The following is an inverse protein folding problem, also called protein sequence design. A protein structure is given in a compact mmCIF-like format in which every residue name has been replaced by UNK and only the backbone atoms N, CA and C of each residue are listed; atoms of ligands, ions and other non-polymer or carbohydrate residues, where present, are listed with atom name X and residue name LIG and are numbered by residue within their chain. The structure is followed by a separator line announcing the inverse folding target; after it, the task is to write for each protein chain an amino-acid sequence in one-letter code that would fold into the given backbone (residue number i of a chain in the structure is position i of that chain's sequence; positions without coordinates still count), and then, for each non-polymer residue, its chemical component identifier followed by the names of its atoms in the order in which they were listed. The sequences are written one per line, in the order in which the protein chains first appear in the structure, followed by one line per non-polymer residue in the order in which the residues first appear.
data_IF_831872979568
#
_entry.id   IF_831872979568
#
_cell.length_a   1.000
_cell.length_b   1.000
_cell.length_c   1.000
_cell.angle_alpha   90.00
_cell.angle_beta   90.00
_cell.angle_gamma   90.00
#
_symmetry.space_group_name_H-M   'P 1'
#
loop_
_entity.id
_entity.type
_entity.pdbx_description
1 polymer ?
#
# COMPACT_ATOMS: atom_id res chain seq x y z
N UNK A 1 -11.47 25.48 9.16
CA UNK A 1 -10.63 24.77 9.62
C UNK A 1 -9.39 25.16 10.56
N UNK A 2 -9.74 24.41 12.18
CA UNK A 2 -8.31 24.96 12.68
C UNK A 2 -8.24 23.50 13.47
N UNK A 3 -7.05 22.58 13.11
CA UNK A 3 -7.16 21.86 13.24
C UNK A 3 -5.89 21.48 14.43
N UNK A 4 -6.33 20.47 15.48
CA UNK A 4 -5.65 20.06 16.61
C UNK A 4 -4.92 18.80 16.68
N UNK A 5 -3.44 19.16 16.39
CA UNK A 5 -2.91 17.96 16.18
C UNK A 5 -2.28 17.51 17.57
N UNK A 6 -2.10 16.12 17.50
CA UNK A 6 -1.60 15.51 19.03
C UNK A 6 -2.07 14.40 20.11
N UNK A 7 -3.98 14.59 19.55
CA UNK A 7 -4.54 13.43 20.36
C UNK A 7 -4.19 12.16 20.38
N UNK A 8 -3.54 11.59 19.16
CA UNK A 8 -3.30 9.96 18.78
C UNK A 8 -1.74 10.17 18.81
N UNK A 9 -1.19 10.61 19.30
CA UNK A 9 0.02 10.98 19.29
C UNK A 9 0.92 9.48 20.28
N UNK A 10 1.59 8.80 19.84
CA UNK A 10 1.74 7.37 20.19
C UNK A 10 3.41 7.13 20.83
N UNK A 11 4.14 8.63 21.07
CA UNK A 11 5.62 8.39 20.73
C UNK A 11 6.66 7.43 21.12
N UNK A 12 6.00 6.94 19.46
CA UNK A 12 6.95 5.95 18.78
C UNK A 12 8.34 6.28 18.38
N UNK A 13 8.73 7.56 18.01
CA UNK A 13 10.19 7.85 18.04
C UNK A 13 10.65 8.39 18.94
N UNK A 14 10.19 8.19 20.72
CA UNK A 14 11.06 8.31 21.56
C UNK A 14 11.02 6.59 21.94
N UNK A 15 10.00 6.03 21.65
CA UNK A 15 10.11 4.24 21.75
C UNK A 15 11.43 4.27 21.24
N UNK A 16 11.39 4.27 19.51
CA UNK A 16 12.59 3.81 18.75
C UNK A 16 14.15 4.28 19.50
N UNK A 17 14.21 5.32 19.84
CA UNK A 17 15.38 5.62 20.83
C UNK A 17 15.96 4.59 21.73
N UNK A 18 15.02 4.02 22.46
CA UNK A 18 15.14 2.88 23.50
C UNK A 18 15.26 1.92 23.05
N UNK A 19 14.88 0.63 21.86
CA UNK A 19 14.30 -0.36 21.54
C UNK A 19 15.27 -0.69 20.04
N UNK A 20 15.69 -1.73 20.41
CA UNK A 20 17.21 -2.83 19.53
C UNK A 20 16.36 -2.22 17.70
N UNK A 21 16.96 -2.45 16.78
CA UNK A 21 16.55 -2.52 15.21
C UNK A 21 15.33 -3.39 14.99
N UNK A 22 15.76 -4.65 15.82
CA UNK A 22 14.41 -5.68 15.46
C UNK A 22 13.28 -5.31 16.53
N UNK A 23 13.00 -4.98 17.44
CA UNK A 23 12.56 -4.02 18.09
C UNK A 23 11.57 -3.15 17.52
N UNK A 24 11.87 -2.33 16.72
CA UNK A 24 11.63 -1.50 15.90
C UNK A 24 10.82 -1.96 15.34
N UNK A 25 10.95 -2.58 14.69
CA UNK A 25 9.73 -3.23 13.64
C UNK A 25 8.28 -3.78 14.11
N UNK A 26 8.25 -3.70 14.73
CA UNK A 26 6.75 -3.94 15.56
C UNK A 26 6.12 -2.55 15.48
N UNK A 27 7.02 -1.35 15.79
CA UNK A 27 6.27 0.08 15.57
C UNK A 27 5.97 0.76 14.24
N UNK A 28 6.86 0.42 13.30
CA UNK A 28 6.59 0.47 12.00
C UNK A 28 5.39 0.41 11.24
N UNK A 29 5.15 -0.94 11.76
CA UNK A 29 3.63 -1.80 10.87
C UNK A 29 2.88 -0.95 11.71
N UNK A 30 2.95 -0.23 12.82
CA UNK A 30 1.63 0.46 13.00
C UNK A 30 1.15 2.24 13.03
N UNK A 31 2.54 2.35 12.00
CA UNK A 31 2.37 4.11 11.53
C UNK A 31 1.11 4.01 10.98
N UNK A 32 1.18 3.40 9.47
CA UNK A 32 0.02 3.02 8.84
C UNK A 32 0.29 1.49 8.64
N UNK A 33 -0.75 1.55 9.57
CA UNK A 33 -1.46 -0.09 9.69
C UNK A 33 -2.33 -0.44 8.17
N UNK A 34 -2.60 0.12 7.63
CA UNK A 34 -3.43 -0.45 6.05
C UNK A 34 -2.28 -0.25 4.82
N UNK A 35 -0.62 -0.53 5.64
CA UNK A 35 0.39 -0.38 4.50
C UNK A 35 1.30 -0.91 5.38
N UNK A 36 1.23 -1.67 6.58
CA UNK A 36 2.03 -2.07 7.31
C UNK A 36 3.30 -2.63 6.78
N UNK A 37 2.97 -3.61 6.04
CA UNK A 37 4.48 -4.16 5.21
C UNK A 37 5.28 -3.60 4.60
N UNK A 38 4.68 -2.22 3.43
CA UNK A 38 5.95 -1.31 3.35
C UNK A 38 6.52 -0.57 4.04
N UNK A 39 5.67 0.03 5.47
CA UNK A 39 6.51 0.75 6.18
C UNK A 39 7.45 0.07 6.69
N UNK A 40 7.63 -1.59 7.36
CA UNK A 40 8.37 -2.61 7.74
C UNK A 40 9.34 -2.50 6.31
N UNK A 41 9.31 -2.48 5.50
CA UNK A 41 10.41 -2.72 3.97
C UNK A 41 11.01 -1.48 4.65
N UNK A 42 10.41 -0.74 4.45
CA UNK A 42 11.34 0.92 4.11
C UNK A 42 12.27 0.94 5.27
N UNK A 43 11.96 0.39 6.58
CA UNK A 43 12.92 -0.10 7.79
C UNK A 43 14.06 -0.84 7.91
N UNK A 44 13.52 -2.25 7.21
CA UNK A 44 14.30 -3.22 7.13
C UNK A 44 15.14 -3.40 5.68
N UNK A 45 14.71 -2.64 4.59
CA UNK A 45 15.60 -2.05 3.82
C UNK A 45 17.30 -1.31 4.42
N UNK A 46 16.38 0.09 4.58
CA UNK A 46 17.56 1.12 5.41
C UNK A 46 18.33 0.58 6.14
N UNK A 47 17.88 -0.88 7.01
CA UNK A 47 18.77 -1.79 8.06
C UNK A 47 19.94 -2.49 7.29
N UNK A 48 19.10 -3.00 6.18
CA UNK A 48 20.31 -4.19 5.59
C UNK A 48 21.00 -3.64 4.40
N UNK A 49 20.63 -2.23 3.87
CA UNK A 49 21.48 -1.73 3.12
C UNK A 49 22.80 -0.95 4.20
N UNK A 50 22.57 -0.34 5.18
CA UNK A 50 23.50 -0.36 6.15
C UNK A 50 24.49 -1.24 7.00
N UNK A 51 23.90 -2.10 6.98
CA UNK A 51 24.50 -3.54 7.32
C UNK A 51 25.26 -4.19 6.06
N UNK A 52 24.83 -3.63 4.60
CA UNK A 52 25.81 -4.62 3.90
C UNK A 52 25.29 -5.98 3.52
N UNK A 53 23.93 -6.72 4.07
CA UNK A 53 23.00 -7.45 4.09
C UNK A 53 22.41 -7.47 2.64
N UNK A 54 23.07 -8.61 1.86
CA UNK A 54 22.99 -9.01 0.62
C UNK A 54 21.68 -10.77 0.94
N UNK A 55 20.51 -9.91 0.17
CA UNK A 55 18.89 -10.75 -0.14
C UNK A 55 19.08 -11.88 -1.65
N UNK A 56 18.86 -12.90 -1.16
CA UNK A 56 18.68 -13.97 -2.40
C UNK A 56 17.35 -13.36 -2.98
N UNK A 57 17.52 -13.27 -4.71
CA UNK A 57 16.61 -12.96 -5.50
C UNK A 57 14.86 -13.57 -5.35
N UNK A 58 14.66 -14.52 -4.42
CA UNK A 58 13.91 -15.05 -4.31
C UNK A 58 13.05 -14.33 -3.70
N UNK A 59 13.58 -13.91 -1.99
CA UNK A 59 13.26 -13.05 -1.10
C UNK A 59 13.16 -11.55 -1.53
N UNK A 60 13.70 -10.73 -2.83
CA UNK A 60 13.45 -9.67 -3.12
C UNK A 60 11.87 -9.52 -4.11
N UNK A 61 11.48 -11.00 -4.56
CA UNK A 61 10.71 -11.45 -5.64
C UNK A 61 8.93 -11.73 -4.68
N UNK A 62 9.59 -12.09 -3.65
CA UNK A 62 8.36 -12.54 -2.95
C UNK A 62 8.10 -10.77 -2.30
N UNK A 63 8.93 -10.64 -1.26
CA UNK A 63 8.61 -8.72 -1.33
C UNK A 63 7.87 -7.99 -1.87
N UNK A 64 8.24 -7.67 -3.13
CA UNK A 64 8.00 -7.12 -4.15
C UNK A 64 6.28 -7.50 -4.71
N UNK A 65 6.17 -9.13 -4.43
CA UNK A 65 4.80 -9.52 -4.64
C UNK A 65 3.52 -9.22 -3.56
N UNK A 66 4.05 -8.99 -2.31
CA UNK A 66 3.26 -9.10 -1.12
C UNK A 66 3.22 -7.48 -0.90
N UNK A 67 4.55 -6.34 -1.43
CA UNK A 67 3.82 -5.16 -1.30
C UNK A 67 3.19 -4.74 -2.29
N UNK A 68 2.74 -5.03 -3.14
CA UNK A 68 1.79 -5.01 -4.12
C UNK A 68 0.51 -5.67 -3.71
N UNK A 69 0.49 -6.54 -3.25
CA UNK A 69 -0.73 -6.90 -2.75
C UNK A 69 -1.48 -6.17 -1.28
N UNK A 70 -0.39 -5.94 -0.50
CA UNK A 70 -0.27 -4.45 0.12
C UNK A 70 -1.54 -3.58 -0.46
N UNK A 71 -0.63 -3.08 -1.73
CA UNK A 71 -1.13 -2.09 -2.13
C UNK A 71 -2.52 -1.80 -2.85
N UNK A 72 -2.79 -2.83 -3.33
CA UNK A 72 -3.99 -3.40 -3.56
C UNK A 72 -5.09 -3.28 -2.38
N UNK A 73 -4.78 -3.91 -1.53
CA UNK A 73 -5.57 -4.01 -0.24
C UNK A 73 -5.39 -2.56 0.33
N UNK A 74 -4.58 -1.86 0.18
CA UNK A 74 -5.13 -0.50 0.93
C UNK A 74 -5.66 0.80 -0.40
N UNK A 75 -5.38 0.55 -1.05
CA UNK A 75 -6.50 0.79 -2.56
C UNK A 75 -7.79 0.61 -2.77
N UNK A 76 -8.54 -0.41 -2.61
CA UNK A 76 -9.57 -1.05 -1.97
C UNK A 76 -10.44 -0.42 -0.51
N UNK A 77 -9.28 -0.62 0.16
CA UNK A 77 -9.64 0.72 1.24
C UNK A 77 -10.40 2.01 1.60
N UNK A 78 -8.89 1.97 1.01
CA UNK A 78 -8.72 3.79 1.17
C UNK A 78 -10.56 3.86 -0.15
N UNK A 79 -10.26 3.70 -1.35
CA UNK A 79 -11.58 4.01 -2.56
C UNK A 79 -12.82 3.64 -1.67
N UNK A 80 -13.27 2.72 -1.23
CA UNK A 80 -14.07 2.27 -0.09
C UNK A 80 -14.56 3.30 0.87
N UNK A 81 -13.77 3.71 1.42
CA UNK A 81 -14.12 4.62 2.73
C UNK A 81 -14.69 6.43 1.78
N UNK A 82 -13.40 6.59 1.01
CA UNK A 82 -13.68 7.66 -0.37
C UNK A 82 -15.24 7.82 -0.42
N UNK A 83 -15.75 6.68 -0.97
CA UNK A 83 -17.39 6.24 -1.45
C UNK A 83 -18.54 6.07 -0.33
N UNK A 84 -17.84 6.01 0.38
CA UNK A 84 -18.78 6.02 2.10
C UNK A 84 -19.10 6.96 2.69
N UNK A 85 -18.08 8.13 2.04
CA UNK A 85 -17.95 9.50 2.41
C UNK A 85 -18.34 10.28 1.72
N UNK A 86 -18.76 9.60 0.75
CA UNK A 86 -19.87 10.58 -0.59
C UNK A 86 -21.16 10.03 -0.21
N UNK A 87 -21.01 8.97 0.18
CA UNK A 87 -22.74 8.55 0.67
C UNK A 87 -23.14 7.15 -0.45
N UNK A 88 -22.00 6.87 -0.91
CA UNK A 88 -22.03 5.42 -1.79
C UNK A 88 -22.01 3.94 -0.87
N UNK A 89 -22.99 4.07 0.06
CA UNK A 89 -22.88 2.77 0.71
C UNK A 89 -22.18 1.12 -0.34
N UNK A 90 -23.18 1.14 -1.39
CA UNK A 90 -22.63 0.04 -2.29
C UNK A 90 -21.76 -0.11 -2.66
N UNK A 91 -20.91 0.81 -2.81
CA UNK A 91 -19.50 1.22 -3.49
C UNK A 91 -18.77 0.57 -1.97
N UNK A 92 -18.46 0.96 -1.19
CA UNK A 92 -17.79 0.50 0.01
C UNK A 92 -18.14 -0.68 0.07
N UNK A 93 -19.57 -1.47 0.30
CA UNK A 93 -19.39 -3.14 0.68
C UNK A 93 -18.49 -3.60 -0.63
N UNK A 94 -18.75 -3.46 -1.86
CA UNK A 94 -18.43 -3.92 -3.27
C UNK A 94 -16.50 -4.20 -2.70
N UNK A 95 -15.80 -2.75 -2.82
CA UNK A 95 -14.56 -2.90 -2.13
C UNK A 95 -14.41 -3.50 -0.78
N UNK A 96 -14.77 -3.14 0.14
CA UNK A 96 -14.66 -4.71 1.02
C UNK A 96 -14.88 -5.78 0.56
N UNK A 97 -15.87 -6.47 0.29
CA UNK A 97 -15.79 -7.83 -0.24
C UNK A 97 -14.76 -8.14 -1.17
N UNK A 98 -14.14 -7.29 -1.83
CA UNK A 98 -13.09 -7.67 -2.78
C UNK A 98 -11.69 -7.35 -1.94
N UNK A 99 -11.68 -6.70 -1.14
CA UNK A 99 -10.30 -6.88 0.16
C UNK A 99 -10.36 -7.79 0.65
N UNK A 100 -11.86 -8.70 1.27
CA UNK A 100 -11.66 -9.82 1.74
C UNK A 100 -10.92 -11.12 1.34
N UNK A 101 -10.35 -10.76 -0.13
CA UNK A 101 -9.94 -12.16 -0.76
C UNK A 101 -8.62 -11.65 -0.75
N UNK A 102 -7.97 -10.27 -1.11
CA UNK A 102 -6.64 -10.28 -0.91
C UNK A 102 -6.31 -10.43 0.25
N UNK A 103 -6.94 -10.08 1.66
CA UNK A 103 -6.63 -10.24 2.89
C UNK A 103 -5.97 -12.09 3.22
N UNK A 104 -7.12 -12.99 2.56
CA UNK A 104 -6.84 -14.32 2.60
C UNK A 104 -5.83 -14.55 2.40
N UNK A 105 -5.33 -14.25 1.05
CA UNK A 105 -4.20 -14.75 0.52
C UNK A 105 -2.80 -14.63 1.21
N UNK A 106 -2.94 -13.18 1.56
CA UNK A 106 -2.15 -12.42 2.94
C UNK A 106 -1.95 -13.29 3.99
N UNK A 107 -3.45 -13.58 4.49
CA UNK A 107 -2.99 -14.77 5.63
C UNK A 107 -2.76 -15.99 5.90
N UNK A 108 -2.69 -16.56 4.31
CA UNK A 108 -2.11 -17.95 4.75
C UNK A 108 -1.40 -17.99 4.27
N UNK A 109 -0.07 -17.33 3.89
CA UNK A 109 1.36 -16.75 3.82
C UNK A 109 1.79 -16.34 5.47
N UNK A 110 1.60 -15.37 5.73
CA UNK A 110 1.81 -14.57 6.98
C UNK A 110 1.67 -14.91 8.33
N UNK A 111 -0.03 -15.28 8.16
CA UNK A 111 -0.40 -15.81 9.98
C UNK A 111 -1.59 -14.23 9.55
N UNK A 112 -1.48 -12.91 9.15
CA UNK A 112 -2.15 -11.78 9.43
C UNK A 112 -2.63 -11.49 8.56
N UNK A 113 -3.60 -10.52 9.05
CA UNK A 113 -4.78 -9.97 8.18
C UNK A 113 -4.53 -8.17 7.98
N UNK A 114 -4.17 -7.54 9.14
CA UNK A 114 -4.01 -6.06 9.52
C UNK A 114 -2.27 -5.54 9.43
N UNK A 115 -1.59 -6.41 10.23
CA UNK A 115 -0.35 -6.89 11.24
C UNK A 115 -0.05 -7.81 10.55
N UNK A 116 1.06 -8.30 9.29
CA UNK A 116 1.33 -9.12 9.09
C UNK A 116 2.81 -9.65 9.36
N UNK A 117 3.35 -8.57 9.96
CA UNK A 117 4.83 -8.69 10.42
C UNK A 117 6.09 -9.79 9.80
N UNK A 118 5.90 -9.82 8.63
CA UNK A 118 5.94 -11.03 7.66
C UNK A 118 8.20 -10.54 7.47
N UNK A 119 8.10 -8.97 7.08
CA UNK A 119 9.30 -9.03 6.84
C UNK A 119 10.52 -8.95 8.22
N UNK A 120 11.97 -9.57 7.66
CA UNK A 120 12.89 -9.54 9.00
C UNK A 120 14.13 -9.25 7.92
N UNK A 121 15.08 -8.76 9.18
CA UNK A 121 16.33 -7.90 8.67
C UNK A 121 16.79 -9.42 7.73
N UNK A 122 17.08 -9.56 6.49
CA UNK A 122 18.19 -10.38 6.32
C UNK A 122 17.07 -11.86 5.75
N UNK A 123 15.88 -11.31 5.87
CA UNK A 123 14.76 -12.47 4.91
C UNK A 123 13.28 -12.01 5.40
N UNK A 124 12.85 -12.89 5.49
CA UNK A 124 11.23 -13.32 5.92
C UNK A 124 10.65 -13.99 7.40
N UNK A 125 9.60 -14.15 8.06
CA UNK A 125 9.19 -14.72 8.64
C UNK A 125 9.19 -16.24 8.84
N UNK A 126 8.77 -16.29 7.42
CA UNK A 126 8.55 -17.84 7.10
C UNK A 126 8.14 -18.03 5.37
N UNK A 127 8.79 -18.98 4.69
CA UNK A 127 8.44 -19.27 3.13
C UNK A 127 6.98 -18.92 2.96
N UNK A 128 7.07 -18.67 1.97
CA UNK A 128 5.65 -18.82 1.12
C UNK A 128 4.34 -20.07 1.30
N UNK A 129 3.35 -20.00 1.32
CA UNK A 129 2.39 -21.32 1.68
C UNK A 129 2.83 -21.91 0.13
N UNK A 130 2.63 -23.18 -0.07
CA UNK A 130 3.09 -23.64 -1.49
C UNK A 130 2.10 -23.39 -2.66
N UNK A 131 0.34 -23.01 -1.78
CA UNK A 131 -0.26 -22.46 -3.59
C UNK A 131 -0.32 -20.89 -3.60
N UNK A 132 0.45 -20.37 -2.62
CA UNK A 132 0.58 -18.84 -3.11
C UNK A 132 0.69 -18.53 -4.28
N UNK A 133 1.27 -18.87 -5.21
CA UNK A 133 1.50 -18.62 -6.45
C UNK A 133 0.30 -18.85 -7.15
N UNK A 134 -0.37 -19.40 -7.21
CA UNK A 134 -2.18 -20.06 -7.87
C UNK A 134 -3.00 -18.90 -7.30
N UNK A 135 -2.70 -18.75 -5.81
CA UNK A 135 -3.86 -18.49 -5.10
C UNK A 135 -3.78 -16.58 -5.53
N UNK A 136 -2.70 -16.28 -5.70
CA UNK A 136 -2.18 -15.10 -6.00
C UNK A 136 -2.76 -14.45 -7.90
N UNK A 137 -2.46 -15.61 -8.69
CA UNK A 137 -2.75 -15.26 -9.97
C UNK A 137 -4.09 -15.77 -10.01
N UNK A 138 -5.38 -16.49 -9.67
CA UNK A 138 -6.65 -16.24 -9.29
C UNK A 138 -7.45 -15.07 -8.93
N UNK A 139 -6.71 -14.40 -7.50
CA UNK A 139 -7.22 -13.48 -7.44
C UNK A 139 -6.99 -12.09 -8.21
N UNK A 140 -5.65 -12.11 -8.89
CA UNK A 140 -5.50 -11.18 -9.91
C UNK A 140 -6.74 -11.47 -10.98
N UNK A 141 -7.20 -12.87 -11.46
CA UNK A 141 -8.36 -12.89 -12.46
C UNK A 141 -9.33 -12.79 -11.88
N UNK A 142 -9.80 -12.76 -10.71
CA UNK A 142 -10.87 -12.31 -10.00
C UNK A 142 -11.09 -10.34 -9.67
N UNK A 143 -10.18 -10.01 -9.41
CA UNK A 143 -9.88 -8.82 -8.99
C UNK A 143 -10.24 -7.77 -10.46
N UNK A 144 -9.79 -8.37 -11.60
CA UNK A 144 -9.67 -7.38 -12.96
C UNK A 144 -10.75 -7.10 -13.28
N UNK A 145 -12.30 -7.66 -13.15
CA UNK A 145 -13.54 -7.15 -13.57
C UNK A 145 -14.32 -6.84 -12.34
N UNK A 146 -13.94 -7.17 -11.11
CA UNK A 146 -14.31 -6.14 -10.02
C UNK A 146 -13.68 -4.65 -9.84
N UNK A 147 -12.69 -4.58 -10.61
CA UNK A 147 -11.91 -2.99 -10.76
C UNK A 147 -13.18 -2.37 -11.82
N UNK A 148 -13.79 -2.83 -12.61
CA UNK A 148 -14.80 -2.54 -13.53
C UNK A 148 -15.85 -2.25 -12.74
N UNK A 149 -16.23 -3.16 -12.57
CA UNK A 149 -17.82 -3.12 -11.58
C UNK A 149 -17.68 -1.98 -10.71
N UNK A 150 -16.50 -1.84 -10.00
CA UNK A 150 -16.34 -0.08 -9.00
C UNK A 150 -16.21 0.92 -9.95
N UNK A 151 -15.67 0.84 -11.06
CA UNK A 151 -15.79 2.32 -11.78
C UNK A 151 -17.23 2.45 -12.24
N UNK A 152 -17.59 1.59 -12.50
CA UNK A 152 -19.37 1.48 -13.35
C UNK A 152 -20.55 1.47 -11.79
N UNK A 153 -20.07 1.78 -10.93
CA UNK A 153 -21.21 2.10 -9.85
C UNK A 153 -20.30 3.52 -9.13
N UNK A 154 -19.33 3.57 -9.19
CA UNK A 154 -18.58 4.77 -8.44
C UNK A 154 -17.62 5.89 -9.36
N UNK A 155 -16.87 5.14 -9.74
CA UNK A 155 -16.08 5.88 -10.75
C UNK A 155 -16.57 6.98 -11.94
N UNK A 156 -17.30 6.17 -12.68
CA UNK A 156 -17.64 6.84 -13.43
C UNK A 156 -18.82 7.31 -13.34
N UNK A 157 -19.57 7.25 -11.94
CA UNK A 157 -21.24 7.48 -11.57
C UNK A 157 -20.79 9.48 -11.92
N UNK A 158 -22.45 9.71 -12.50
CA UNK A 158 -22.48 11.05 -12.76
C UNK A 158 -22.61 11.86 -11.48
N UNK A 159 -23.24 11.13 -10.32
CA UNK A 159 -23.13 11.67 -8.76
C UNK A 159 -21.34 11.95 -8.40
N UNK A 160 -20.62 11.31 -8.68
CA UNK A 160 -19.01 11.40 -8.77
C UNK A 160 -18.62 12.54 -9.24
N UNK A 161 -18.84 12.03 -10.18
CA UNK A 161 -18.43 13.43 -11.72
C UNK A 161 -18.47 14.54 -11.38
N UNK A 162 -20.30 15.15 -10.88
CA UNK A 162 -20.60 15.96 -10.22
C UNK A 162 -19.68 17.08 -9.39
N UNK A 163 -19.64 15.73 -8.14
CA UNK A 163 -18.93 16.12 -6.75
C UNK A 163 -17.44 16.18 -7.03
N UNK A 164 -16.80 15.79 -8.21
CA UNK A 164 -15.57 16.34 -7.84
C UNK A 164 -14.91 16.74 -9.07
N UNK A 165 -15.60 16.83 -10.38
CA UNK A 165 -14.87 18.21 -11.20
C UNK A 165 -14.74 19.41 -10.63
N UNK A 166 -13.43 19.19 -10.92
CA UNK A 166 -13.06 21.08 -10.53
C UNK A 166 -13.30 21.38 -9.25
N UNK A 167 -13.46 20.47 -8.15
CA UNK A 167 -13.03 20.75 -6.77
C UNK A 167 -12.09 20.12 -6.44
N UNK A 168 -11.00 21.01 -5.79
CA UNK A 168 -9.75 20.57 -4.80
C UNK A 168 -8.45 20.47 -6.55
N UNK A 169 -8.42 21.40 -6.99
CA UNK A 169 -7.58 21.10 -8.27
C UNK A 169 -6.54 21.55 -7.97
N UNK A 170 -5.55 20.59 -8.03
CA UNK A 170 -4.34 20.78 -7.73
C UNK A 170 -3.09 20.82 -8.59
N UNK A 171 -2.34 21.48 -9.27
CA UNK A 171 -1.43 21.47 -10.45
C UNK A 171 0.16 20.66 -9.72
N UNK A 172 1.00 20.29 -11.00
CA UNK A 172 2.23 19.84 -11.00
C UNK A 172 3.01 20.44 -10.16
N UNK A 173 2.96 22.06 -10.23
CA UNK A 173 4.23 22.98 -9.11
C UNK A 173 3.19 22.73 -7.95
N UNK A 174 1.90 22.68 -8.04
CA UNK A 174 1.59 22.66 -6.10
C UNK A 174 1.97 21.45 -5.53
N UNK A 175 2.01 20.50 -6.56
CA UNK A 175 2.39 19.15 -5.87
C UNK A 175 4.14 19.00 -5.90
N UNK A 176 4.32 19.60 -5.95
CA UNK A 176 6.16 19.46 -5.68
C UNK A 176 6.53 21.01 -4.85
N UNK A 177 5.98 22.03 -4.69
CA UNK A 177 5.75 22.69 -3.48
C UNK A 177 5.34 21.83 -2.21
N UNK A 178 3.96 21.61 -2.21
CA UNK A 178 4.00 21.22 -1.12
C UNK A 178 4.28 19.46 -0.77
N UNK A 179 5.09 18.67 -1.72
CA UNK A 179 5.51 17.65 -1.44
C UNK A 179 4.90 16.52 -1.31
N UNK A 180 3.51 16.41 -2.13
CA UNK A 180 2.85 15.70 -2.84
C UNK A 180 3.07 15.05 -3.44
N UNK A 181 3.25 13.77 -3.25
CA UNK A 181 3.60 12.00 -3.86
C UNK A 181 2.60 11.19 -4.19
N UNK A 182 3.22 10.13 -4.48
CA UNK A 182 2.18 9.08 -5.09
C UNK A 182 1.25 9.39 -5.74
N UNK A 183 -0.03 8.63 -5.56
CA UNK A 183 -1.63 8.40 -6.64
C UNK A 183 -2.10 10.14 -6.83
N UNK A 184 -2.18 10.95 -5.66
CA UNK A 184 -2.65 12.56 -5.87
C UNK A 184 -1.20 13.28 -6.77
N UNK A 185 -0.09 13.04 -6.83
CA UNK A 185 1.08 13.76 -7.51
C UNK A 185 0.72 13.33 -8.59
N UNK A 186 0.47 11.99 -9.14
CA UNK A 186 0.66 11.36 -10.75
C UNK A 186 -0.91 12.12 -11.13
N UNK A 187 -1.80 12.30 -10.48
CA UNK A 187 -3.51 12.69 -10.79
C UNK A 187 -2.80 14.24 -11.38
N UNK A 188 -2.12 14.47 -10.64
CA UNK A 188 -2.09 16.19 -10.84
C UNK A 188 -0.75 16.21 -12.04
N UNK A 189 -0.58 15.45 -12.83
CA UNK A 189 0.55 15.47 -14.12
C UNK A 189 1.81 14.87 -13.53
N UNK A 190 2.44 14.78 -12.29
CA UNK A 190 3.19 14.62 -11.97
C UNK A 190 4.18 13.19 -12.04
N UNK A 191 4.72 13.30 -12.99
CA UNK A 191 5.48 12.11 -13.31
C UNK A 191 6.79 11.40 -12.52
N UNK A 192 5.78 10.99 -11.37
CA UNK A 192 7.05 10.43 -9.98
C UNK A 192 6.59 9.19 -9.40
N UNK A 193 6.92 8.14 -10.01
CA UNK A 193 7.21 7.01 -9.27
C UNK A 193 8.28 6.47 -8.80
N UNK A 194 8.38 6.41 -7.58
CA UNK A 194 9.54 5.49 -6.75
C UNK A 194 10.40 4.34 -7.44
N UNK A 195 8.96 3.65 -7.86
CA UNK A 195 9.75 2.13 -7.79
C UNK A 195 10.03 1.84 -9.21
N UNK A 196 9.95 3.34 -10.22
CA UNK A 196 10.61 3.62 -11.27
C UNK A 196 12.07 4.24 -11.50
N UNK A 197 11.94 5.46 -10.42
CA UNK A 197 12.78 6.53 -10.63
C UNK A 197 13.67 6.02 -9.65
N UNK A 198 13.51 5.27 -8.67
CA UNK A 198 14.43 4.73 -7.11
C UNK A 198 14.20 3.52 -7.21
N UNK A 199 14.26 2.42 -8.29
CA UNK A 199 14.15 1.20 -7.72
C UNK A 199 14.12 0.65 -6.98
N UNK A 200 13.30 0.05 -5.98
CA UNK A 200 14.69 -1.01 -4.78
C UNK A 200 13.41 -2.84 -5.03
N UNK A 201 14.16 -3.85 -4.08
CA UNK A 201 13.63 -4.75 -4.29
C UNK A 201 13.93 -5.48 -5.52
N UNK A 202 12.50 -5.95 -6.11
CA UNK A 202 12.79 -6.13 -7.76
C UNK A 202 11.75 -5.49 -8.54
N UNK A 203 11.77 -4.09 -8.42
CA UNK A 203 10.84 -3.46 -9.51
C UNK A 203 11.53 -3.05 -10.76
N UNK A 204 12.94 -3.05 -10.56
CA UNK A 204 14.15 -2.53 -11.95
C UNK A 204 13.71 -3.61 -12.78
N UNK A 205 13.41 -5.10 -12.55
CA UNK A 205 12.96 -6.09 -12.96
C UNK A 205 11.29 -6.88 -13.82
N UNK A 206 11.00 -5.90 -13.21
CA UNK A 206 9.40 -5.68 -13.57
C UNK A 206 8.81 -4.29 -14.66
N UNK A 207 8.17 -4.92 -15.43
CA UNK A 207 7.90 -3.97 -16.40
C UNK A 207 6.65 -3.76 -16.39
N UNK A 208 5.85 -2.28 -16.42
CA UNK A 208 4.68 -2.25 -15.96
C UNK A 208 4.73 -0.47 -16.17
N UNK A 209 3.42 0.06 -16.44
CA UNK A 209 3.29 1.14 -17.12
C UNK A 209 2.85 2.48 -15.80
N UNK A 210 3.57 3.42 -15.47
CA UNK A 210 3.09 4.52 -14.77
C UNK A 210 1.79 5.02 -15.03
N UNK A 211 0.89 5.31 -14.42
CA UNK A 211 -0.25 5.71 -14.87
C UNK A 211 -0.06 7.48 -14.27
N UNK A 212 -0.28 8.65 -15.05
CA UNK A 212 -0.04 10.19 -15.00
C UNK A 212 -1.55 10.71 -15.23
#
# INVERSE_FOLDING_TARGET
IYPHLGYIHRGIEKLCEQFTYPQTLALTDRMNYLSAMMHRHALVGVIEEGMGIELSERILYIRTIMDELQRIDNHLLYTSCCAQDLGALTAFLYGMRDREHVLNVMEETTGGRLIQNYYRIGGLQADIDPNFVSNVKELCKYLRPMVQEYLDVFGDNVITHERFRNVGVMDEQDCISYGVTGPAGRASGWKNDVRKNHPYAMYDKVNFEQIT
#
